data_IF_470290861437
#
_entry.id   IF_470290861437
#
_cell.length_a   1.000
_cell.length_b   1.000
_cell.length_c   1.000
_cell.angle_alpha   90.00
_cell.angle_beta   90.00
_cell.angle_gamma   90.00
#
_symmetry.space_group_name_H-M   'P 1'
#
loop_
_entity.id
_entity.type
_entity.pdbx_description
1 polymer ?
#
# COMPACT_ATOMS: atom_id res chain seq x y z
N UNK A 1 23.80 -12.03 25.69
CA UNK A 1 23.79 -11.93 24.35
C UNK A 1 23.55 -10.60 24.03
N UNK A 2 24.24 -9.66 23.21
CA UNK A 2 24.52 -7.84 22.98
C UNK A 2 22.92 -8.20 21.96
N UNK A 3 22.14 -7.05 22.14
CA UNK A 3 21.23 -7.20 21.07
C UNK A 3 21.39 -6.29 20.05
N UNK A 4 21.29 -6.51 18.69
CA UNK A 4 21.74 -6.09 17.54
C UNK A 4 21.25 -4.66 17.19
N UNK A 5 22.38 -3.77 16.35
CA UNK A 5 21.90 -2.11 16.18
C UNK A 5 20.11 -2.33 15.06
N UNK A 6 19.89 -3.55 14.90
CA UNK A 6 18.50 -3.47 14.33
C UNK A 6 17.35 -3.40 15.68
N UNK A 7 17.62 -4.09 16.26
CA UNK A 7 16.92 -4.41 17.68
C UNK A 7 16.82 -3.45 19.22
N UNK A 8 18.13 -2.57 19.26
CA UNK A 8 18.48 -1.13 19.27
C UNK A 8 17.19 -0.17 19.09
N UNK A 9 17.42 -0.39 17.49
CA UNK A 9 16.75 0.59 16.96
C UNK A 9 15.33 0.58 16.91
N UNK A 10 14.40 -0.84 16.69
CA UNK A 10 13.13 -1.29 17.56
C UNK A 10 12.54 -0.78 18.64
N UNK A 11 13.40 -1.28 19.20
CA UNK A 11 13.05 -0.92 20.72
C UNK A 11 13.50 0.66 20.90
N UNK A 12 14.09 1.67 20.33
CA UNK A 12 14.08 2.80 20.48
C UNK A 12 12.61 3.32 20.14
N UNK A 13 12.44 3.21 19.00
CA UNK A 13 11.37 3.57 18.04
C UNK A 13 10.01 3.39 18.98
N UNK A 14 10.10 2.00 19.97
CA UNK A 14 8.78 1.91 20.56
C UNK A 14 9.11 2.89 21.51
N UNK A 15 9.59 3.33 22.54
CA UNK A 15 10.25 3.82 23.07
C UNK A 15 9.70 5.15 23.17
N UNK A 16 10.10 6.15 22.31
CA UNK A 16 9.49 6.94 21.57
C UNK A 16 8.32 7.74 21.46
N UNK A 17 7.36 6.29 21.08
CA UNK A 17 6.17 6.46 21.26
C UNK A 17 5.17 6.36 22.42
N UNK A 18 6.03 6.19 23.69
CA UNK A 18 5.41 6.10 24.80
C UNK A 18 5.96 7.55 25.55
N UNK A 19 7.43 8.01 25.32
CA UNK A 19 7.37 9.23 25.59
C UNK A 19 6.81 10.69 25.50
N UNK A 20 6.17 10.26 23.80
CA UNK A 20 5.18 11.56 23.43
C UNK A 20 4.63 12.19 24.28
N UNK A 21 4.15 13.51 24.94
CA UNK A 21 3.34 13.98 25.42
C UNK A 21 1.51 13.38 24.63
N UNK A 22 0.85 13.27 25.59
CA UNK A 22 -0.83 13.27 25.55
C UNK A 22 -1.28 12.15 26.20
N UNK A 23 -2.56 12.08 26.30
CA UNK A 23 -3.48 11.11 26.87
C UNK A 23 -2.86 9.18 27.02
N UNK A 24 -3.11 8.17 28.15
CA UNK A 24 -2.78 6.92 28.29
C UNK A 24 -3.25 6.01 26.93
N UNK A 25 -4.75 6.41 26.58
CA UNK A 25 -5.25 6.09 25.06
C UNK A 25 -4.04 6.50 23.91
N UNK A 26 -3.53 7.82 24.02
CA UNK A 26 -2.85 8.72 23.07
C UNK A 26 -1.21 7.49 22.82
N UNK A 27 -0.66 7.52 24.07
CA UNK A 27 0.42 7.01 24.32
C UNK A 27 0.10 5.69 24.06
N UNK A 28 -0.97 5.10 24.29
CA UNK A 28 -1.12 3.02 23.95
C UNK A 28 -1.10 3.24 22.16
N UNK A 29 -2.26 3.87 21.73
CA UNK A 29 -2.44 4.56 20.49
C UNK A 29 -1.09 4.24 18.97
N UNK A 30 -0.47 5.55 19.89
CA UNK A 30 1.27 5.38 19.10
C UNK A 30 1.80 3.84 19.68
N UNK A 31 1.97 3.82 20.12
CA UNK A 31 2.41 1.93 20.70
C UNK A 31 2.26 1.14 19.40
N UNK A 32 0.65 1.14 19.04
CA UNK A 32 0.52 0.13 18.42
C UNK A 32 0.96 0.52 17.28
N UNK A 33 1.15 1.95 16.59
CA UNK A 33 1.21 2.31 15.16
C UNK A 33 3.19 1.78 15.19
N UNK A 34 3.37 2.37 16.29
CA UNK A 34 5.19 2.28 15.92
C UNK A 34 5.27 0.13 15.70
N UNK A 35 4.59 -0.53 16.69
CA UNK A 35 4.45 -1.80 15.98
C UNK A 35 4.19 -2.33 14.97
N UNK A 36 3.14 -1.36 14.54
CA UNK A 36 2.53 -1.85 12.78
C UNK A 36 3.63 -1.24 11.75
N UNK A 37 4.28 -0.21 11.74
CA UNK A 37 5.43 0.15 11.41
C UNK A 37 6.55 -0.61 11.34
N UNK A 38 6.74 -0.76 12.33
CA UNK A 38 8.21 -1.96 12.51
C UNK A 38 8.15 -3.37 11.99
N UNK A 39 6.76 -3.63 11.93
CA UNK A 39 6.49 -5.26 11.03
C UNK A 39 6.18 -4.75 9.95
N UNK A 40 6.31 -4.15 9.25
CA UNK A 40 5.76 -3.62 7.36
C UNK A 40 7.20 -3.19 7.16
N UNK A 41 7.89 -2.79 8.27
CA UNK A 41 9.61 -2.69 7.84
C UNK A 41 10.42 -3.88 7.61
N UNK A 42 10.30 -4.73 8.76
CA UNK A 42 10.60 -6.29 8.65
C UNK A 42 9.90 -6.78 7.54
N UNK A 43 9.03 -6.92 6.97
CA UNK A 43 8.73 -7.63 5.94
C UNK A 43 8.68 -6.66 4.54
N UNK A 44 8.86 -5.61 4.87
CA UNK A 44 9.89 -5.57 3.52
C UNK A 44 11.02 -5.03 3.26
N UNK A 45 12.14 -5.77 3.77
CA UNK A 45 13.34 -5.79 3.92
C UNK A 45 14.43 -4.93 4.64
N UNK A 46 13.14 -3.84 5.01
CA UNK A 46 13.74 -2.48 5.48
C UNK A 46 14.60 -2.51 6.95
N UNK A 47 15.81 -2.59 6.74
CA UNK A 47 16.73 -2.62 8.45
C UNK A 47 17.48 -1.79 8.80
N UNK A 48 16.65 -0.85 9.45
CA UNK A 48 17.24 0.45 10.00
C UNK A 48 17.96 0.48 11.17
N UNK A 49 19.30 1.20 11.47
CA UNK A 49 20.16 0.75 12.43
C UNK A 49 19.50 2.05 13.14
N UNK A 50 19.42 3.48 12.91
CA UNK A 50 19.22 4.84 13.35
C UNK A 50 18.22 5.07 13.16
N UNK A 51 17.44 6.03 13.63
CA UNK A 51 16.01 7.04 13.21
C UNK A 51 15.72 7.80 12.68
N UNK A 52 16.99 8.32 12.35
CA UNK A 52 17.59 9.76 11.37
C UNK A 52 17.21 8.34 9.90
N UNK A 53 17.80 7.61 10.04
CA UNK A 53 17.62 6.91 8.72
C UNK A 53 16.28 6.73 7.75
N UNK A 54 15.33 6.73 8.90
CA UNK A 54 14.20 6.85 8.17
C UNK A 54 13.68 7.70 7.03
N UNK A 55 13.38 7.38 6.08
CA UNK A 55 13.10 7.98 4.97
C UNK A 55 11.78 8.28 5.24
N UNK A 56 11.51 9.50 4.19
CA UNK A 56 10.19 10.31 3.79
C UNK A 56 9.33 8.74 2.92
N UNK A 57 10.03 8.65 2.12
CA UNK A 57 9.94 7.22 0.91
C UNK A 57 9.63 5.75 1.70
N UNK A 58 9.88 5.33 3.04
CA UNK A 58 9.68 4.48 3.80
C UNK A 58 7.81 4.68 4.17
N UNK A 59 7.63 6.16 4.96
CA UNK A 59 6.42 6.76 5.61
C UNK A 59 5.87 6.09 4.55
N UNK A 60 5.48 7.03 3.11
CA UNK A 60 4.73 6.63 2.07
C UNK A 60 4.54 5.30 1.79
N UNK A 61 5.51 4.06 1.68
CA UNK A 61 5.08 2.97 1.24
C UNK A 61 4.41 2.51 2.45
N UNK A 62 4.59 2.76 3.79
CA UNK A 62 3.74 2.62 4.77
C UNK A 62 2.48 2.28 4.49
N UNK A 63 1.71 3.93 4.07
CA UNK A 63 0.67 4.18 4.08
C UNK A 63 -0.06 3.44 2.79
N UNK A 64 0.75 3.15 1.97
CA UNK A 64 0.36 2.59 0.74
C UNK A 64 0.31 1.34 1.12
N UNK A 65 0.77 0.39 1.91
CA UNK A 65 0.43 -1.18 2.69
C UNK A 65 -0.58 -0.69 3.44
N UNK A 66 -0.48 -0.59 4.27
CA UNK A 66 -2.02 0.27 5.43
C UNK A 66 -3.17 0.01 4.33
N UNK A 67 -3.43 1.38 3.52
CA UNK A 67 -4.18 0.86 2.36
C UNK A 67 -4.73 0.12 1.64
N UNK A 68 -3.79 -0.73 1.13
CA UNK A 68 -4.24 -1.71 0.74
C UNK A 68 -4.46 -2.87 1.73
N UNK A 69 -4.28 -2.70 2.92
CA UNK A 69 -5.09 -3.92 3.38
C UNK A 69 -6.46 -3.35 4.05
N UNK A 70 -6.80 -2.22 2.96
CA UNK A 70 -8.21 -1.57 3.34
C UNK A 70 -8.88 -0.73 4.68
N UNK A 71 -7.96 -0.28 5.44
CA UNK A 71 -7.74 0.33 6.89
C UNK A 71 -8.32 2.13 6.36
N UNK A 72 -9.12 2.17 7.16
CA UNK A 72 -10.17 3.69 6.32
C UNK A 72 -9.54 4.80 6.88
N UNK A 73 -9.98 6.13 5.90
CA UNK A 73 -8.87 6.91 5.80
C UNK A 73 -8.66 7.86 7.15
N UNK A 74 -9.85 8.07 8.40
CA UNK A 74 -9.95 8.59 9.00
C UNK A 74 -8.55 7.20 10.33
N UNK A 75 -8.50 6.22 10.31
CA UNK A 75 -7.68 5.72 11.16
C UNK A 75 -6.39 5.98 10.17
N UNK A 76 -6.03 6.18 9.33
CA UNK A 76 -4.62 6.02 8.88
C UNK A 76 -4.64 7.83 9.04
N UNK A 77 -5.03 8.61 9.19
CA UNK A 77 -4.54 10.16 9.74
C UNK A 77 -4.60 9.89 10.70
N UNK A 78 -5.04 9.43 11.92
CA UNK A 78 -4.46 8.99 13.10
C UNK A 78 -3.04 8.47 13.40
N UNK A 79 -2.74 7.55 12.07
CA UNK A 79 -1.81 6.72 12.09
C UNK A 79 -0.76 8.13 11.67
N UNK A 80 -1.10 8.59 11.13
CA UNK A 80 0.14 9.62 10.70
C UNK A 80 0.82 10.61 11.96
N UNK A 81 -0.45 11.21 12.74
CA UNK A 81 -0.31 11.98 13.53
C UNK A 81 0.45 10.95 14.70
N UNK A 82 0.02 10.08 14.90
CA UNK A 82 1.28 8.93 15.91
C UNK A 82 2.58 9.55 15.20
N UNK A 83 2.98 9.10 14.01
CA UNK A 83 4.32 8.93 13.46
C UNK A 83 5.02 9.83 13.38
N UNK A 84 4.18 10.89 13.21
CA UNK A 84 5.05 12.99 13.06
C UNK A 84 4.96 12.98 14.90
N UNK A 85 4.31 12.60 15.97
CA UNK A 85 5.10 12.82 16.77
C UNK A 85 5.65 11.74 17.18
N UNK A 86 6.22 10.67 16.51
CA UNK A 86 7.30 9.61 17.17
C UNK A 86 8.67 10.76 16.21
N UNK A 87 8.43 10.81 15.24
CA UNK A 87 9.39 11.72 14.69
C UNK A 87 9.89 13.06 15.05
N UNK A 88 8.54 13.80 15.65
CA UNK A 88 9.22 15.15 16.45
C UNK A 88 10.26 14.87 17.73
N UNK A 89 9.89 13.84 18.63
CA UNK A 89 10.14 12.85 19.93
C UNK A 89 11.83 12.73 19.52
N UNK A 90 11.82 12.25 18.20
CA UNK A 90 13.21 11.58 17.40
C UNK A 90 14.12 12.95 17.47
N UNK A 91 13.73 13.89 17.43
CA UNK A 91 14.52 15.25 16.43
C UNK A 91 14.17 15.37 15.33
N UNK A 92 13.59 14.61 14.36
CA UNK A 92 12.78 14.82 13.02
C UNK A 92 11.99 15.64 12.53
N UNK A 93 11.98 16.91 13.15
CA UNK A 93 10.55 17.81 13.12
C UNK A 93 10.96 18.27 11.51
N UNK A 94 11.56 18.42 10.27
CA UNK A 94 11.05 18.37 9.16
C UNK A 94 10.29 16.99 8.76
N UNK A 95 10.25 16.17 8.84
CA UNK A 95 9.77 15.34 8.41
C UNK A 95 8.58 14.50 9.36
N UNK A 96 8.11 15.71 10.85
CA UNK A 96 7.31 15.54 11.80
C UNK A 96 5.70 16.66 11.13
N UNK A 97 6.61 17.59 10.50
CA UNK A 97 5.62 18.88 9.97
C UNK A 97 4.45 18.25 9.24
N UNK A 98 3.61 18.78 10.16
CA UNK A 98 2.01 18.51 9.76
C UNK A 98 1.83 18.93 8.44
N UNK A 99 2.44 19.96 7.66
CA UNK A 99 2.50 20.59 6.82
C UNK A 99 3.16 20.25 5.42
N UNK A 100 3.92 19.33 5.73
CA UNK A 100 5.43 18.70 4.47
C UNK A 100 4.47 18.41 3.35
N UNK A 101 5.16 18.53 2.55
CA UNK A 101 4.77 18.65 1.53
C UNK A 101 3.89 16.91 0.84
N UNK A 102 4.41 15.98 1.09
CA UNK A 102 5.25 15.05 1.10
C UNK A 102 4.25 13.76 2.57
N UNK A 103 4.16 14.58 3.42
CA UNK A 103 3.74 13.80 4.44
C UNK A 103 2.36 14.31 5.05
N UNK A 104 1.53 14.65 4.56
CA UNK A 104 0.61 15.31 4.79
C UNK A 104 -0.97 14.28 4.24
N UNK A 105 -2.25 14.55 5.23
CA UNK A 105 -3.22 13.84 4.81
C UNK A 105 -3.53 13.89 3.53
N UNK A 106 -3.39 14.77 2.49
CA UNK A 106 -3.94 15.28 1.29
C UNK A 106 -3.20 14.13 0.19
N UNK A 107 -1.52 14.82 0.53
CA UNK A 107 -0.23 14.28 -0.29
C UNK A 107 -0.11 12.61 0.16
N UNK A 108 -0.82 11.83 1.20
CA UNK A 108 -0.74 10.22 1.47
C UNK A 108 -1.93 9.63 0.63
N UNK A 109 -3.30 10.90 0.24
CA UNK A 109 -4.47 10.49 0.41
C UNK A 109 -5.64 9.91 0.93
N UNK A 110 -5.43 10.57 1.99
CA UNK A 110 -6.00 9.64 3.56
C UNK A 110 -7.10 10.94 4.08
N UNK A 111 -7.01 12.33 3.86
CA UNK A 111 -7.95 13.56 3.94
C UNK A 111 -8.97 12.99 4.26
N UNK A 112 -9.68 12.12 3.90
CA UNK A 112 -11.10 12.13 3.93
C UNK A 112 -11.89 12.41 3.04
N UNK A 113 -11.24 13.21 2.00
CA UNK A 113 -11.80 13.81 0.45
C UNK A 113 -11.14 12.46 -0.20
N UNK A 114 -11.91 11.76 -1.23
CA UNK A 114 -11.57 11.23 -2.91
C UNK A 114 -10.27 11.40 -3.14
N UNK A 115 -9.80 10.75 -3.07
CA UNK A 115 -8.24 11.15 -4.16
C UNK A 115 -8.33 11.79 -4.96
N UNK A 116 -7.35 12.87 -5.10
CA UNK A 116 -7.36 13.21 -6.72
C UNK A 116 -6.25 12.11 -7.44
N UNK A 117 -6.82 11.15 -8.50
CA UNK A 117 -6.25 10.42 -9.24
C UNK A 117 -5.93 10.99 -10.73
N UNK A 118 -4.89 11.00 -10.88
CA UNK A 118 -3.97 11.32 -12.04
C UNK A 118 -4.30 10.12 -13.49
N UNK A 119 -4.30 10.17 -14.41
CA UNK A 119 -4.36 9.50 -15.32
C UNK A 119 -2.59 9.37 -15.91
N UNK A 120 -1.97 8.29 -15.66
CA UNK A 120 -0.36 8.23 -15.82
C UNK A 120 -0.35 8.14 -17.35
N UNK A 121 -1.21 7.85 -18.13
CA UNK A 121 -0.89 8.00 -19.74
C UNK A 121 -1.07 9.44 -19.91
N UNK A 122 -2.03 10.78 -19.70
CA UNK A 122 -2.07 11.82 -20.59
C UNK A 122 -2.14 12.73 -18.91
N UNK A 123 -1.85 12.29 -18.18
CA UNK A 123 -1.69 13.31 -16.89
C UNK A 123 -3.13 14.27 -16.66
N UNK A 124 -3.79 13.82 -17.21
CA UNK A 124 -5.16 14.19 -16.87
C UNK A 124 -6.10 13.76 -15.25
N UNK A 125 -6.74 14.55 -14.85
CA UNK A 125 -7.39 14.23 -13.68
C UNK A 125 -8.42 13.46 -14.36
N UNK A 126 -8.82 12.05 -13.26
CA UNK A 126 -9.85 10.93 -13.32
C UNK A 126 -10.90 11.41 -12.82
N UNK A 127 -12.30 11.05 -12.96
CA UNK A 127 -13.54 11.36 -12.61
C UNK A 127 -13.58 9.81 -11.76
N UNK A 128 -14.32 10.15 -10.95
CA UNK A 128 -15.19 9.01 -10.15
C UNK A 128 -16.91 9.05 -10.82
N UNK A 129 -16.66 8.04 -11.09
CA UNK A 129 -18.04 7.50 -11.67
C UNK A 129 -18.66 6.10 -10.61
N UNK A 130 -19.49 5.43 -11.17
CA UNK A 130 -20.68 4.21 -10.83
C UNK A 130 -20.13 3.12 -11.87
N UNK A 131 -20.15 2.28 -11.05
CA UNK A 131 -19.89 0.61 -12.12
C UNK A 131 -21.30 0.63 -13.62
N UNK A 132 -22.20 1.22 -13.01
CA UNK A 132 -23.08 0.87 -14.62
C UNK A 132 -22.37 1.80 -15.46
N UNK A 133 -21.50 2.63 -15.17
CA UNK A 133 -21.28 3.49 -16.63
C UNK A 133 -19.53 3.05 -16.95
N UNK A 134 -19.48 1.83 -16.04
CA UNK A 134 -18.34 1.24 -16.91
C UNK A 134 -18.57 -0.15 -17.47
N UNK A 135 -19.43 -0.68 -16.69
CA UNK A 135 -20.37 -2.15 -16.88
C UNK A 135 -21.90 -2.20 -16.64
N UNK A 136 -22.35 -1.68 -17.86
CA UNK A 136 -23.92 -1.38 -18.07
C UNK A 136 -24.69 -2.84 -17.66
N UNK A 137 -24.18 -3.93 -18.30
CA UNK A 137 -24.64 -5.42 -18.00
C UNK A 137 -24.10 -6.08 -16.73
N UNK A 138 -23.38 -5.82 -16.03
CA UNK A 138 -23.42 -6.13 -14.50
C UNK A 138 -23.89 -5.70 -13.30
N UNK A 139 -25.06 -5.62 -13.29
CA UNK A 139 -25.93 -5.11 -11.74
C UNK A 139 -25.04 -5.10 -10.45
N UNK A 140 -24.51 -6.17 -10.19
CA UNK A 140 -23.69 -6.87 -9.29
C UNK A 140 -22.51 -5.62 -8.91
N UNK A 141 -22.37 -4.77 -10.05
CA UNK A 141 -20.91 -3.55 -9.78
C UNK A 141 -21.86 -2.48 -9.89
N UNK A 142 -23.09 -2.02 -10.21
CA UNK A 142 -23.48 -0.71 -10.24
C UNK A 142 -23.28 0.28 -9.06
N UNK A 143 -23.31 -0.21 -8.38
CA UNK A 143 -23.12 0.71 -7.21
C UNK A 143 -21.38 1.08 -6.66
N UNK A 144 -20.95 0.33 -7.47
CA UNK A 144 -19.32 0.06 -6.66
C UNK A 144 -18.73 1.77 -7.82
N UNK A 145 -17.81 1.88 -7.09
CA UNK A 145 -17.16 2.97 -7.37
C UNK A 145 -16.20 2.66 -8.11
N UNK A 146 -15.72 3.51 -9.21
CA UNK A 146 -14.73 3.28 -10.26
C UNK A 146 -13.88 5.28 -10.83
N UNK A 147 -12.59 4.90 -10.55
CA UNK A 147 -11.82 6.02 -11.52
C UNK A 147 -11.75 5.97 -12.90
N UNK A 148 -12.20 7.04 -13.85
CA UNK A 148 -11.80 6.86 -15.37
C UNK A 148 -11.49 8.10 -15.50
N UNK A 149 -10.29 7.80 -16.13
CA UNK A 149 -9.84 8.87 -17.02
C UNK A 149 -10.61 9.11 -18.42
N UNK A 150 -11.84 10.58 -18.31
CA UNK A 150 -12.18 11.00 -19.80
C UNK A 150 -11.73 10.67 -20.45
N UNK A 151 -10.28 10.77 -21.52
CA UNK A 151 -9.53 11.00 -21.98
C UNK A 151 -9.25 9.45 -22.69
N UNK A 152 -8.27 8.66 -21.72
CA UNK A 152 -7.85 7.09 -22.24
C UNK A 152 -8.50 6.20 -22.08
N UNK A 153 -9.78 6.44 -21.35
CA UNK A 153 -10.48 5.53 -20.77
C UNK A 153 -9.96 4.61 -20.00
N UNK A 154 -8.85 4.81 -19.51
CA UNK A 154 -8.06 4.09 -18.32
C UNK A 154 -9.14 4.13 -17.19
N UNK A 155 -8.84 3.20 -16.21
CA UNK A 155 -9.59 3.23 -15.00
C UNK A 155 -9.22 2.46 -13.69
N UNK A 156 -9.76 2.59 -12.60
CA UNK A 156 -9.48 1.76 -11.46
C UNK A 156 -11.34 1.22 -10.60
N UNK A 157 -11.18 0.20 -10.57
CA UNK A 157 -11.87 0.00 -9.67
C UNK A 157 -11.71 0.78 -7.78
N UNK A 158 -12.40 0.70 -7.37
CA UNK A 158 -12.27 1.65 -5.35
C UNK A 158 -12.79 0.25 -4.59
N UNK A 159 -11.95 0.49 -3.20
CA UNK A 159 -12.52 -0.01 -1.77
C UNK A 159 -14.35 0.39 -1.45
N UNK A 160 -14.44 -0.62 -1.10
CA UNK A 160 -16.04 -0.46 -0.94
C UNK A 160 -16.21 0.81 -0.04
N UNK A 161 -17.39 2.00 -0.60
CA UNK A 161 -17.41 2.91 -0.08
C UNK A 161 -17.13 4.01 -0.15
N UNK A 162 -15.98 4.48 -0.49
CA UNK A 162 -15.02 5.40 0.15
C UNK A 162 -14.70 6.25 -1.31
N UNK A 163 -14.46 5.25 -2.46
CA UNK A 163 -14.05 5.84 -3.98
C UNK A 163 -12.60 5.95 -3.84
N UNK A 164 -12.19 5.03 -3.10
CA UNK A 164 -10.14 4.72 -3.04
C UNK A 164 -10.07 3.98 -3.98
N UNK A 165 -8.95 4.27 -5.29
CA UNK A 165 -8.93 3.44 -6.28
C UNK A 165 -8.09 2.07 -5.45
N UNK A 166 -8.18 0.70 -6.00
CA UNK A 166 -7.56 -0.65 -5.70
C UNK A 166 -6.48 -0.59 -6.17
N UNK A 167 -6.04 0.27 -7.21
CA UNK A 167 -4.12 0.16 -8.05
C UNK A 167 -4.35 1.81 -8.70
N UNK A 168 -3.62 1.67 -9.78
CA UNK A 168 -3.42 2.80 -11.00
C UNK A 168 -4.12 2.87 -12.03
N UNK A 169 -4.51 3.32 -12.64
CA UNK A 169 -5.54 3.23 -14.05
C UNK A 169 -5.19 2.65 -14.68
N UNK A 170 -5.70 2.01 -15.69
CA UNK A 170 -5.54 0.82 -16.50
C UNK A 170 -5.84 0.89 -17.43
N UNK A 171 -5.27 1.26 -18.49
CA UNK A 171 -5.88 1.18 -20.06
C UNK A 171 -6.54 -0.55 -20.43
N UNK A 172 -7.15 -0.40 -21.82
CA UNK A 172 -7.33 -2.21 -21.93
C UNK A 172 -6.37 -3.09 -21.57
N UNK A 173 -5.15 -2.96 -22.38
CA UNK A 173 -4.03 -3.79 -22.16
C UNK A 173 -3.72 -4.17 -21.05
N UNK A 174 -3.89 -3.15 -19.93
CA UNK A 174 -2.93 -2.84 -18.52
C UNK A 174 -3.73 -4.36 -18.08
N UNK A 175 -5.33 -3.69 -18.05
CA UNK A 175 -6.18 -4.81 -17.64
C UNK A 175 -6.19 -6.25 -17.68
N UNK A 176 -6.58 -6.02 -18.92
CA UNK A 176 -5.95 -7.71 -19.77
C UNK A 176 -5.05 -8.51 -19.12
N UNK A 177 -3.55 -7.89 -18.99
CA UNK A 177 -2.34 -8.24 -17.84
C UNK A 177 -2.91 -8.52 -16.78
N UNK A 178 -3.01 -7.50 -16.00
CA UNK A 178 -3.73 -7.96 -14.51
C UNK A 178 -4.20 -8.91 -14.30
N UNK A 179 -5.55 -9.12 -15.36
CA UNK A 179 -6.20 -10.17 -15.35
C UNK A 179 -5.67 -11.13 -15.10
N UNK A 180 -4.64 -11.36 -16.13
CA UNK A 180 -4.41 -13.04 -16.50
C UNK A 180 -3.10 -12.90 -15.31
N UNK A 181 -2.72 -12.23 -14.64
CA UNK A 181 -1.65 -12.41 -13.07
C UNK A 181 -2.24 -12.67 -12.39
N UNK A 182 -3.60 -12.22 -11.85
CA UNK A 182 -4.46 -12.55 -11.18
C UNK A 182 -5.11 -14.39 -11.42
N UNK A 183 -5.53 -14.40 -12.74
CA UNK A 183 -5.70 -16.07 -13.15
C UNK A 183 -4.76 -16.50 -12.56
N UNK A 184 -3.50 -16.25 -12.98
CA UNK A 184 -2.47 -17.57 -12.68
C UNK A 184 -2.07 -17.20 -11.01
N UNK A 185 -2.05 -16.40 -10.43
CA UNK A 185 -1.52 -16.16 -8.99
C UNK A 185 -2.64 -16.94 -8.13
N UNK A 186 -4.15 -16.41 -7.88
CA UNK A 186 -5.05 -16.54 -7.40
C UNK A 186 -5.48 -18.18 -6.83
N UNK A 187 -4.82 -19.20 -7.65
CA UNK A 187 -4.87 -20.28 -7.73
C UNK A 187 -3.66 -21.12 -7.10
N UNK A 188 -2.93 -20.03 -6.98
CA UNK A 188 -1.49 -21.04 -6.30
C UNK A 188 -1.71 -20.68 -4.64
N UNK A 189 -1.82 -19.52 -4.37
CA UNK A 189 -2.13 -19.53 -2.76
C UNK A 189 -3.29 -20.11 -2.44
N UNK A 190 -4.55 -19.71 -2.80
CA UNK A 190 -5.56 -20.91 -2.27
C UNK A 190 -5.45 -22.22 -2.41
N UNK A 191 -4.65 -23.10 -3.32
CA UNK A 191 -4.99 -24.26 -3.46
C UNK A 191 -3.66 -25.01 -2.59
N UNK A 192 -2.55 -23.84 -2.13
CA UNK A 192 -1.23 -24.04 -1.22
C UNK A 192 -1.97 -24.19 0.63
N UNK A 193 -3.66 -23.34 0.43
CA UNK A 193 -4.35 -23.18 1.85
C UNK A 193 -3.24 -21.90 2.34
N UNK A 194 -2.41 -21.40 2.07
CA UNK A 194 -1.71 -19.97 2.92
C UNK A 194 -2.43 -18.96 2.23
N UNK A 195 -2.40 -17.60 3.05
CA UNK A 195 -3.05 -16.09 3.17
C UNK A 195 -2.30 -15.59 1.54
N UNK A 196 -3.32 -14.84 1.13
CA UNK A 196 -2.71 -14.03 -0.01
C UNK A 196 -1.48 -13.59 0.15
N UNK A 197 -1.74 -13.06 1.63
CA UNK A 197 -0.20 -12.20 1.69
C UNK A 197 0.55 -12.62 1.80
N UNK A 198 0.79 -13.83 2.06
CA UNK A 198 2.19 -14.65 1.87
C UNK A 198 2.93 -15.07 0.46
N UNK A 199 1.13 -15.66 -0.24
CA UNK A 199 1.60 -14.93 -1.51
C UNK A 199 2.09 -14.01 -2.36
N UNK A 200 1.72 -12.98 -1.93
CA UNK A 200 2.52 -12.00 -2.22
C UNK A 200 3.93 -12.10 -1.93
N UNK A 201 4.10 -12.45 -0.40
CA UNK A 201 5.71 -12.62 -0.34
C UNK A 201 6.56 -13.59 -0.83
N UNK A 202 5.62 -14.53 -1.65
CA UNK A 202 6.95 -15.37 -2.27
C UNK A 202 7.12 -14.79 -4.03
N UNK A 203 5.65 -13.94 -4.71
CA UNK A 203 6.11 -13.00 -5.35
C UNK A 203 6.98 -12.45 -6.08
N UNK A 204 6.54 -11.66 -4.39
CA UNK A 204 7.73 -10.34 -4.45
C UNK A 204 9.47 -10.67 -4.56
N UNK A 205 9.39 -12.10 -3.49
CA UNK A 205 11.20 -12.68 -3.67
C UNK A 205 11.25 -13.15 -5.54
N UNK A 206 10.19 -13.80 -5.73
CA UNK A 206 10.97 -14.45 -7.32
C UNK A 206 10.86 -13.28 -8.13
N UNK A 207 10.24 -12.64 -8.05
CA UNK A 207 10.00 -11.23 -8.96
C UNK A 207 11.45 -9.86 -8.90
N UNK A 208 11.71 -10.12 -7.57
CA UNK A 208 13.43 -9.61 -7.00
C UNK A 208 12.73 -7.83 -7.03
N UNK A 209 11.42 -7.65 -6.18
CA UNK A 209 11.03 -6.90 -5.99
C UNK A 209 10.49 -6.17 -4.55
N UNK A 210 10.77 -4.94 -3.87
CA UNK A 210 10.10 -5.00 -2.74
C UNK A 210 8.50 -5.30 -2.12
N UNK A 211 8.20 -6.10 -1.50
CA UNK A 211 6.76 -6.70 -1.00
C UNK A 211 5.47 -5.33 -1.39
N UNK A 212 6.11 -4.47 -0.42
CA UNK A 212 4.84 -3.21 -1.01
C UNK A 212 4.36 -2.79 -1.91
N UNK A 213 5.26 -3.25 -3.81
CA UNK A 213 5.18 -2.56 -5.17
C UNK A 213 4.62 -4.04 -5.22
N UNK A 214 4.61 -4.90 -4.54
CA UNK A 214 4.22 -6.29 -5.11
C UNK A 214 2.58 -5.90 -5.05
N UNK A 215 1.81 -5.43 -4.72
CA UNK A 215 0.17 -5.67 -5.68
C UNK A 215 0.14 -5.74 -7.09
N UNK A 216 -0.68 -6.83 -7.20
CA UNK A 216 -1.00 -6.68 -8.91
C UNK A 216 -1.52 -5.70 -9.69
N UNK A 217 -2.36 -4.64 -8.93
CA UNK A 217 -3.01 -3.46 -9.09
C UNK A 217 -2.06 -1.93 -9.16
N UNK A 218 -0.86 -2.37 -9.19
CA UNK A 218 0.18 -1.57 -9.36
C UNK A 218 0.98 -1.91 -10.25
N UNK A 219 1.03 -3.00 -10.61
CA UNK A 219 1.93 -4.07 -11.96
C UNK A 219 2.07 -2.88 -13.23
N UNK A 220 2.90 -2.67 -13.80
CA UNK A 220 2.81 -2.19 -15.13
C UNK A 220 2.99 -3.17 -16.44
N UNK A 221 2.88 -3.07 -17.39
CA UNK A 221 2.54 -4.14 -18.62
C UNK A 221 4.05 -5.12 -18.68
N UNK A 222 5.48 -4.18 -18.20
CA UNK A 222 6.43 -5.08 -17.74
C UNK A 222 6.48 -6.50 -16.85
N UNK A 223 6.19 -5.69 -15.78
CA UNK A 223 5.99 -6.32 -14.77
C UNK A 223 4.82 -7.47 -14.57
N UNK A 224 3.52 -7.40 -15.72
CA UNK A 224 2.81 -7.99 -14.88
C UNK A 224 3.32 -9.43 -16.33
N UNK A 225 4.16 -9.11 -17.23
CA UNK A 225 4.45 -10.18 -18.58
C UNK A 225 5.76 -11.17 -17.59
N UNK A 226 6.50 -10.13 -16.66
CA UNK A 226 7.57 -10.91 -15.88
C UNK A 226 6.85 -11.67 -14.96
N UNK A 227 5.57 -11.63 -14.17
CA UNK A 227 4.95 -11.99 -13.29
C UNK A 227 4.16 -13.68 -13.96
N UNK A 228 3.76 -13.14 -15.29
CA UNK A 228 3.07 -14.17 -16.27
C UNK A 228 3.98 -15.20 -16.41
N UNK A 229 5.40 -14.99 -16.39
CA UNK A 229 6.24 -15.86 -17.10
C UNK A 229 6.78 -16.85 -15.88
N UNK A 230 7.43 -16.27 -14.58
CA UNK A 230 6.90 -16.92 -13.57
C UNK A 230 5.93 -17.87 -12.90
N UNK A 231 5.06 -17.43 -13.36
CA UNK A 231 3.81 -18.48 -12.60
C UNK A 231 3.46 -19.30 -13.60
N UNK A 232 3.51 -19.11 -15.10
CA UNK A 232 3.56 -20.55 -15.72
C UNK A 232 4.79 -21.28 -15.42
N UNK A 233 5.78 -20.69 -15.71
CA UNK A 233 6.89 -21.62 -14.82
C UNK A 233 6.61 -22.84 -13.89
N UNK A 234 6.35 -22.09 -13.17
CA UNK A 234 5.81 -22.41 -11.53
C UNK A 234 4.98 -23.73 -11.66
N UNK A 235 3.35 -23.33 -12.14
CA UNK A 235 3.11 -24.21 -12.67
C UNK A 235 3.43 -25.66 -13.46
N UNK A 236 4.41 -25.33 -14.09
CA UNK A 236 4.85 -26.80 -14.84
C UNK A 236 5.21 -27.34 -14.21
N UNK A 237 5.77 -27.16 -12.79
CA UNK A 237 6.72 -27.86 -12.08
C UNK A 237 5.80 -28.48 -10.47
N UNK A 238 4.63 -27.97 -10.65
CA UNK A 238 4.09 -28.53 -9.55
C UNK A 238 3.35 -29.66 -10.16
N UNK A 239 2.85 -30.11 -11.56
CA UNK A 239 2.10 -30.60 -11.97
C UNK A 239 2.83 -31.97 -12.54
N UNK A 240 4.36 -31.82 -12.79
CA UNK A 240 5.50 -33.28 -12.92
C UNK A 240 5.91 -33.57 -11.49
#
# INVERSE_FOLDING_TARGET
MAKSKAAIFRQRFIGLANSSQGSEEEIWFRGCIAQEFIKFMRASGINLHHINNVKIKYIERYFTYRYHQGVKAVVLQRELSALQAILAEAGQSIKADPEHPRLNPQALGIAGSRPEVICPYCNCSASLVKGCEIYPHRAELAEQFYWICPQCKAYSGCHKGQGRPRGTLANEELRQFRRKVHWLFDPMWKNAGIQREDGYVWLARKLNIPLHGCHIGLFDVELCQRAIGLLQSNRNLLNN
#
